data_IF_022699020019
#
_entry.id   IF_022699020019
#
_cell.length_a   1.000
_cell.length_b   1.000
_cell.length_c   1.000
_cell.angle_alpha   90.00
_cell.angle_beta   90.00
_cell.angle_gamma   90.00
#
_symmetry.space_group_name_H-M   'P 1'
#
loop_
_entity.id
_entity.type
_entity.pdbx_description
1 polymer ?
#
# COMPACT_ATOMS: atom_id res chain seq x y z
N UNK A 1 -16.92 -9.63 -11.70
CA UNK A 1 -17.90 -10.50 -11.79
C UNK A 1 -17.47 -11.81 -12.87
N UNK A 2 -17.97 -12.72 -13.12
CA UNK A 2 -17.49 -14.15 -13.52
C UNK A 2 -18.62 -14.61 -14.70
N UNK A 3 -18.62 -14.40 -16.07
CA UNK A 3 -19.67 -14.83 -16.63
C UNK A 3 -19.43 -15.92 -17.03
N UNK A 4 -20.00 -17.31 -17.21
CA UNK A 4 -20.13 -18.20 -17.63
C UNK A 4 -21.22 -18.44 -19.00
N UNK A 5 -20.68 -18.97 -19.95
CA UNK A 5 -21.47 -19.25 -21.33
C UNK A 5 -20.70 -20.87 -21.62
N UNK A 6 -21.69 -20.82 -22.30
CA UNK A 6 -21.43 -22.55 -23.40
C UNK A 6 -20.34 -21.85 -24.27
N UNK A 7 -19.62 -23.05 -24.44
CA UNK A 7 -18.27 -22.80 -25.47
C UNK A 7 -19.55 -22.66 -26.93
N UNK A 8 -18.86 -22.04 -27.52
CA UNK A 8 -19.41 -22.30 -29.21
C UNK A 8 -18.94 -23.38 -29.58
N UNK A 9 -20.00 -24.49 -30.64
CA UNK A 9 -19.65 -25.53 -31.22
C UNK A 9 -18.20 -25.84 -31.48
N UNK A 10 -17.93 -26.78 -30.59
CA UNK A 10 -16.56 -27.85 -31.37
C UNK A 10 -16.68 -29.29 -31.33
N UNK A 11 -17.16 -29.76 -31.48
CA UNK A 11 -17.63 -31.38 -31.62
C UNK A 11 -18.19 -31.89 -30.29
N UNK A 12 -19.51 -31.67 -30.18
CA UNK A 12 -20.18 -32.61 -29.05
C UNK A 12 -20.35 -33.89 -29.31
N UNK A 13 -19.18 -34.52 -29.12
CA UNK A 13 -19.53 -36.15 -28.49
C UNK A 13 -20.39 -35.97 -26.78
N UNK A 14 -21.48 -37.20 -27.33
CA UNK A 14 -22.42 -36.81 -26.22
C UNK A 14 -22.11 -37.21 -24.94
N UNK A 15 -20.30 -37.25 -24.88
CA UNK A 15 -19.93 -36.96 -23.15
C UNK A 15 -18.81 -36.10 -22.90
N UNK A 16 -18.89 -35.18 -24.12
CA UNK A 16 -17.91 -34.08 -23.46
C UNK A 16 -18.97 -32.69 -24.19
N UNK A 17 -18.17 -31.74 -23.02
CA UNK A 17 -18.73 -30.53 -22.80
C UNK A 17 -17.71 -29.21 -22.61
N UNK A 18 -17.29 -28.25 -23.31
CA UNK A 18 -17.05 -26.74 -22.66
C UNK A 18 -17.81 -25.72 -22.27
N UNK A 19 -16.99 -25.44 -21.29
CA UNK A 19 -17.72 -24.06 -20.98
C UNK A 19 -16.57 -23.06 -20.76
N UNK A 20 -16.45 -21.74 -21.44
CA UNK A 20 -16.04 -20.67 -21.45
C UNK A 20 -16.67 -19.59 -20.49
N UNK A 21 -15.25 -19.22 -19.52
CA UNK A 21 -15.57 -18.30 -18.00
C UNK A 21 -14.62 -17.25 -18.70
N UNK A 22 -15.50 -16.23 -18.45
CA UNK A 22 -14.97 -14.75 -19.31
C UNK A 22 -15.47 -14.27 -17.89
N UNK A 23 -13.95 -12.90 -17.73
CA UNK A 23 -14.30 -12.03 -16.42
C UNK A 23 -13.00 -11.21 -16.60
N UNK A 24 -12.90 -9.98 -15.46
CA UNK A 24 -11.94 -9.43 -15.13
C UNK A 24 -10.78 -9.87 -14.00
N UNK A 25 -9.74 -10.16 -14.03
CA UNK A 25 -8.57 -10.14 -13.22
C UNK A 25 -8.41 -8.39 -12.69
N UNK A 26 -8.93 -8.50 -11.43
CA UNK A 26 -8.78 -7.51 -10.63
C UNK A 26 -7.59 -7.39 -9.37
N UNK A 27 -7.01 -8.06 -9.67
CA UNK A 27 -5.62 -8.11 -9.04
C UNK A 27 -5.04 -9.65 -8.98
N UNK A 28 -3.61 -10.08 -8.38
CA UNK A 28 -2.98 -11.47 -8.45
C UNK A 28 -2.48 -11.34 -6.71
N UNK A 29 -2.54 -12.14 -6.31
CA UNK A 29 -1.93 -12.38 -5.46
C UNK A 29 -0.27 -13.31 -5.22
N UNK A 30 0.45 -12.96 -5.33
CA UNK A 30 1.82 -13.39 -5.25
C UNK A 30 2.16 -14.26 -4.13
N UNK A 31 3.13 -15.04 -4.07
CA UNK A 31 4.10 -15.68 -3.22
C UNK A 31 3.99 -15.11 -2.19
N UNK A 32 3.84 -15.47 -1.12
CA UNK A 32 3.75 -14.40 0.14
C UNK A 32 2.95 -13.26 0.46
N UNK A 33 1.57 -13.99 -0.05
CA UNK A 33 0.53 -13.38 -0.16
C UNK A 33 0.52 -11.29 -0.61
N UNK A 34 1.21 -10.87 -0.83
CA UNK A 34 1.43 -9.98 -1.71
C UNK A 34 0.40 -9.40 -2.60
N UNK A 35 -0.62 -8.90 -2.40
CA UNK A 35 -1.52 -8.52 -3.58
C UNK A 35 -0.93 -7.71 -4.43
N UNK A 36 -0.89 -7.83 -5.94
CA UNK A 36 -1.13 -6.79 -6.76
C UNK A 36 -2.11 -6.29 -7.82
N UNK A 37 -2.72 -5.15 -7.84
CA UNK A 37 -3.68 -4.42 -8.63
C UNK A 37 -3.63 -4.43 -9.54
N UNK A 38 -4.47 -5.47 -10.98
CA UNK A 38 -4.72 -5.49 -11.94
C UNK A 38 -6.00 -5.59 -12.52
N UNK A 39 -5.63 -4.99 -13.80
CA UNK A 39 -7.08 -4.61 -14.39
C UNK A 39 -6.47 -5.12 -16.28
N UNK A 40 -7.09 -7.02 -16.21
CA UNK A 40 -6.87 -7.61 -17.17
C UNK A 40 -7.92 -8.51 -17.42
N UNK A 41 -8.24 -8.57 -18.91
CA UNK A 41 -9.35 -9.37 -19.65
C UNK A 41 -8.78 -11.04 -19.02
N UNK A 42 -10.21 -11.61 -18.73
CA UNK A 42 -9.79 -13.25 -18.09
C UNK A 42 -11.12 -14.10 -18.97
N UNK A 43 -10.37 -14.56 -19.86
CA UNK A 43 -10.67 -16.20 -20.52
C UNK A 43 -10.33 -17.34 -20.52
N UNK A 44 -10.93 -18.11 -20.08
CA UNK A 44 -10.94 -19.61 -19.80
C UNK A 44 -11.49 -20.82 -19.84
N UNK A 45 -11.01 -21.86 -20.97
CA UNK A 45 -12.54 -22.87 -21.52
C UNK A 45 -12.12 -24.20 -20.53
N UNK A 46 -12.87 -24.95 -19.61
CA UNK A 46 -13.17 -25.78 -19.00
C UNK A 46 -13.76 -26.69 -19.53
N UNK A 47 -13.30 -27.83 -19.40
CA UNK A 47 -13.38 -29.61 -20.39
C UNK A 47 -14.21 -30.07 -19.28
N UNK A 48 -14.93 -30.56 -19.45
CA UNK A 48 -16.06 -31.48 -18.65
C UNK A 48 -16.48 -32.91 -19.53
N UNK A 49 -15.87 -34.15 -18.89
CA UNK A 49 -16.27 -35.25 -19.33
C UNK A 49 -16.98 -36.39 -18.49
N UNK A 50 -18.10 -36.97 -19.42
CA UNK A 50 -19.34 -37.94 -18.43
C UNK A 50 -18.83 -38.72 -18.09
N UNK A 51 -18.35 -39.13 -17.02
CA UNK A 51 -17.95 -41.04 -16.39
C UNK A 51 -19.04 -41.56 -15.68
N UNK A 52 -19.11 -42.58 -15.66
CA UNK A 52 -20.12 -43.18 -14.61
C UNK A 52 -21.68 -43.08 -14.52
N UNK A 53 -22.40 -41.43 -15.76
CA UNK A 53 -23.23 -40.85 -15.84
C UNK A 53 -22.84 -39.41 -14.75
N UNK A 54 -21.99 -39.39 -14.26
CA UNK A 54 -21.65 -37.79 -14.08
C UNK A 54 -20.43 -36.86 -14.19
N UNK A 55 -20.86 -35.48 -14.52
CA UNK A 55 -19.85 -34.76 -15.31
C UNK A 55 -18.74 -34.49 -14.33
N UNK A 56 -17.36 -34.74 -14.84
CA UNK A 56 -16.65 -34.49 -13.72
C UNK A 56 -15.35 -33.06 -15.16
N UNK A 57 -14.75 -32.88 -14.55
CA UNK A 57 -13.30 -31.18 -15.15
C UNK A 57 -13.07 -32.37 -15.40
N UNK A 58 -12.30 -32.39 -17.00
CA UNK A 58 -11.16 -33.51 -17.43
C UNK A 58 -9.99 -32.51 -18.08
N UNK A 59 -10.34 -30.59 -17.90
CA UNK A 59 -9.40 -29.76 -17.62
C UNK A 59 -9.18 -28.34 -17.04
N UNK A 60 -8.61 -28.28 -16.43
CA UNK A 60 -8.86 -26.90 -15.82
C UNK A 60 -7.56 -25.61 -16.57
N UNK A 61 -7.41 -24.64 -16.80
CA UNK A 61 -6.40 -23.42 -16.46
C UNK A 61 -5.25 -24.01 -15.20
N UNK A 62 -4.48 -23.64 -15.31
CA UNK A 62 -3.28 -23.28 -14.14
C UNK A 62 -3.72 -22.40 -13.18
N UNK A 63 -3.30 -22.30 -11.56
CA UNK A 63 -3.62 -21.65 -10.78
C UNK A 63 -5.00 -21.63 -10.47
N UNK A 64 -5.35 -20.62 -9.27
CA UNK A 64 -6.69 -20.36 -8.94
C UNK A 64 -7.60 -18.99 -8.90
N UNK A 65 -8.59 -19.15 -9.19
CA UNK A 65 -9.46 -18.20 -9.61
C UNK A 65 -10.10 -18.12 -8.70
N UNK A 66 -10.43 -16.76 -8.42
CA UNK A 66 -11.79 -16.87 -7.31
C UNK A 66 -12.11 -15.24 -7.06
N UNK A 67 -13.47 -15.25 -6.72
CA UNK A 67 -13.95 -14.08 -6.59
C UNK A 67 -13.76 -13.32 -5.76
N UNK A 68 -13.97 -11.87 -5.10
CA UNK A 68 -13.29 -10.70 -4.42
C UNK A 68 -13.87 -11.39 -2.88
N UNK A 69 -15.35 -11.75 -3.02
CA UNK A 69 -16.07 -12.68 -1.90
C UNK A 69 -15.17 -13.03 -1.09
N UNK A 70 -14.94 -14.40 -2.32
CA UNK A 70 -14.14 -15.82 -1.90
C UNK A 70 -13.07 -15.53 -1.31
N UNK A 71 -12.10 -14.45 -2.42
CA UNK A 71 -10.73 -14.04 -1.20
C UNK A 71 -10.67 -13.59 0.20
N UNK A 72 -11.77 -12.78 0.54
CA UNK A 72 -11.86 -12.08 1.96
C UNK A 72 -12.83 -13.18 3.11
N UNK A 73 -13.30 -14.54 2.48
CA UNK A 73 -13.70 -15.05 3.27
C UNK A 73 -12.51 -16.07 3.60
N UNK A 74 -11.85 -16.59 2.67
CA UNK A 74 -10.49 -17.28 2.61
C UNK A 74 -9.07 -17.02 3.17
N UNK A 75 -8.96 -15.75 3.03
CA UNK A 75 -7.47 -15.12 3.36
C UNK A 75 -8.07 -13.55 4.59
N UNK A 76 -7.10 -13.24 5.23
CA UNK A 76 -7.11 -12.39 6.65
C UNK A 76 -5.78 -11.34 6.07
N UNK A 77 -6.25 -9.97 5.83
CA UNK A 77 -5.17 -8.86 5.69
C UNK A 77 -3.65 -9.19 7.19
N UNK A 78 -2.51 -9.07 7.15
CA UNK A 78 -1.47 -8.70 7.73
C UNK A 78 -1.06 -8.12 7.56
N UNK A 79 -0.27 -7.42 8.13
CA UNK A 79 0.99 -6.33 8.10
C UNK A 79 2.14 -6.59 8.63
N UNK A 80 2.58 -6.96 7.87
CA UNK A 80 4.37 -6.93 8.59
C UNK A 80 5.17 -5.48 8.57
N UNK A 81 5.70 -5.15 9.23
CA UNK A 81 6.65 -3.83 9.29
C UNK A 81 8.18 -4.10 8.86
N UNK A 82 8.24 -3.25 7.90
CA UNK A 82 10.08 -2.97 8.29
C UNK A 82 10.45 -1.31 7.43
N UNK A 83 11.54 -0.39 7.77
CA UNK A 83 12.17 0.20 8.21
C UNK A 83 11.80 0.67 6.46
N UNK A 84 11.14 2.25 6.41
CA UNK A 84 12.06 2.99 5.85
C UNK A 84 13.31 3.27 5.23
N UNK A 85 14.46 3.53 4.44
CA UNK A 85 15.86 3.46 4.42
C UNK A 85 16.37 4.64 5.31
N UNK A 86 15.55 5.43 5.71
CA UNK A 86 16.13 6.63 6.88
C UNK A 86 15.79 5.62 8.31
N UNK A 87 15.54 4.87 8.36
CA UNK A 87 15.44 4.42 9.84
C UNK A 87 14.56 4.41 10.74
N UNK A 88 13.96 5.11 10.45
CA UNK A 88 13.15 6.64 11.56
C UNK A 88 11.85 6.08 11.86
N UNK A 89 10.89 5.33 10.82
CA UNK A 89 9.84 4.88 10.67
C UNK A 89 9.35 3.17 10.29
N UNK A 90 8.70 2.45 10.62
CA UNK A 90 8.22 1.42 10.03
C UNK A 90 6.72 1.44 9.07
N UNK A 91 7.07 0.71 8.27
CA UNK A 91 5.77 1.01 6.97
C UNK A 91 5.31 -0.69 7.03
N UNK A 92 4.23 -0.39 6.95
CA UNK A 92 3.44 -1.62 6.61
C UNK A 92 3.08 -2.63 5.67
N UNK A 93 3.70 -3.78 5.40
CA UNK A 93 3.60 -4.70 4.12
C UNK A 93 2.72 -5.52 4.24
N UNK A 94 1.32 -5.18 3.75
CA UNK A 94 0.24 -6.02 3.75
C UNK A 94 -0.12 -6.89 3.16
N UNK A 95 0.21 -8.05 3.79
CA UNK A 95 0.17 -9.35 3.03
C UNK A 95 -1.60 -10.66 3.17
N UNK A 96 -1.96 -11.11 1.99
CA UNK A 96 -3.10 -11.62 2.63
C UNK A 96 -2.64 -13.19 2.65
N UNK A 97 -3.38 -13.50 3.97
CA UNK A 97 -2.65 -15.19 4.19
C UNK A 97 -4.00 -16.05 4.61
N UNK A 98 -3.65 -16.76 3.78
CA UNK A 98 -5.22 -18.51 3.78
C UNK A 98 -5.40 -18.27 5.58
N UNK A 99 -7.03 -18.50 5.92
CA UNK A 99 -7.28 -18.61 7.07
C UNK A 99 -7.19 -20.27 7.87
N UNK A 100 -7.27 -21.09 6.73
CA UNK A 100 -7.42 -22.33 6.82
C UNK A 100 -6.13 -23.10 7.06
N UNK A 101 -5.01 -22.88 7.34
CA UNK A 101 -4.05 -23.02 7.83
C UNK A 101 -3.98 -22.88 9.30
N UNK A 102 -2.89 -23.12 9.96
CA UNK A 102 -2.65 -22.55 11.66
C UNK A 102 -2.17 -21.36 10.64
N UNK A 103 -2.25 -20.43 10.91
CA UNK A 103 -1.49 -18.83 10.98
C UNK A 103 -0.78 -18.72 12.13
N UNK A 104 0.34 -20.00 12.09
CA UNK A 104 1.14 -19.63 13.08
C UNK A 104 2.01 -18.28 12.93
N UNK A 105 2.71 -17.85 14.18
CA UNK A 105 3.58 -16.74 14.42
C UNK A 105 4.42 -17.49 13.50
N UNK A 106 4.84 -18.26 13.38
CA UNK A 106 6.09 -19.31 12.29
C UNK A 106 6.54 -18.51 11.06
N UNK A 107 4.37 -18.57 10.61
CA UNK A 107 4.27 -18.08 9.01
C UNK A 107 4.63 -16.61 8.79
N UNK A 108 4.42 -15.85 9.91
CA UNK A 108 4.49 -14.08 9.89
C UNK A 108 5.75 -13.79 9.61
N UNK A 109 6.77 -14.79 10.98
CA UNK A 109 8.02 -15.03 10.87
C UNK A 109 8.74 -15.26 9.94
N UNK A 110 8.37 -16.13 9.15
CA UNK A 110 9.46 -16.46 7.80
C UNK A 110 9.22 -15.69 6.93
N UNK A 111 7.78 -14.72 6.57
CA UNK A 111 7.68 -13.94 5.61
C UNK A 111 8.32 -12.80 5.95
N UNK A 112 8.37 -12.26 7.10
CA UNK A 112 9.04 -11.17 7.62
C UNK A 112 10.81 -11.51 7.26
N UNK A 113 11.23 -12.73 7.57
CA UNK A 113 12.58 -12.79 6.82
C UNK A 113 12.61 -13.02 5.63
N UNK A 114 11.91 -13.11 4.77
CA UNK A 114 12.08 -13.35 3.16
C UNK A 114 11.74 -12.02 2.47
N UNK A 115 11.40 -10.97 3.56
CA UNK A 115 11.52 -9.21 3.38
C UNK A 115 10.03 -9.18 2.90
N UNK A 116 10.46 -7.67 2.09
CA UNK A 116 9.27 -6.61 2.26
C UNK A 116 8.78 -7.10 0.41
N UNK A 117 7.19 -7.05 0.57
CA UNK A 117 6.90 -7.10 -0.88
C UNK A 117 7.68 -6.48 -2.09
N UNK A 118 7.72 -6.76 -3.80
CA UNK A 118 8.53 -6.04 -4.60
C UNK A 118 8.02 -4.40 -4.51
N UNK A 119 6.50 -3.97 -3.97
CA UNK A 119 5.43 -2.97 -4.31
C UNK A 119 6.53 -1.45 -3.41
N UNK A 120 6.92 -2.13 -2.03
CA UNK A 120 7.84 -1.39 -1.39
C UNK A 120 9.28 -1.69 -0.81
N UNK A 121 9.68 -2.23 -1.30
CA UNK A 121 10.85 -3.30 -1.50
C UNK A 121 11.95 -1.99 -1.78
N UNK A 122 11.87 -0.82 -2.70
CA UNK A 122 12.85 0.17 -3.34
C UNK A 122 12.53 1.27 -2.02
N UNK A 123 11.61 1.35 -1.31
CA UNK A 123 11.75 2.70 -0.22
C UNK A 123 11.76 1.76 1.28
N UNK A 124 12.00 0.53 1.42
CA UNK A 124 12.31 0.18 3.02
C UNK A 124 13.72 -0.40 2.47
N UNK A 125 13.91 -0.91 4.19
CA UNK A 125 14.66 -1.68 3.95
C UNK A 125 14.69 -3.28 5.35
N UNK A 126 15.60 -4.14 5.14
CA UNK A 126 15.36 -5.17 6.16
C UNK A 126 16.56 -4.82 7.00
N UNK A 127 16.08 -4.54 8.23
CA UNK A 127 16.76 -4.57 9.78
C UNK A 127 17.75 -6.14 9.96
N UNK A 128 17.19 -6.86 9.70
CA UNK A 128 17.32 -8.22 9.88
C UNK A 128 18.91 -8.66 8.53
N UNK A 129 19.29 -8.25 7.84
CA UNK A 129 19.95 -8.43 6.69
C UNK A 129 19.33 -9.56 5.59
N UNK A 130 20.01 -10.68 5.11
CA UNK A 130 19.70 -11.31 4.04
C UNK A 130 19.48 -12.44 4.33
N UNK A 131 20.66 -12.75 5.56
CA UNK A 131 20.48 -14.48 5.87
C UNK A 131 20.34 -14.79 7.15
N UNK A 132 19.51 -14.28 7.83
CA UNK A 132 18.55 -13.93 8.92
C UNK A 132 17.42 -15.07 8.88
N UNK A 133 17.59 -16.13 9.63
CA UNK A 133 16.11 -17.62 9.73
C UNK A 133 15.27 -17.73 11.18
N UNK A 134 14.39 -17.74 10.56
CA UNK A 134 13.62 -17.96 12.03
C UNK A 134 13.77 -19.71 12.15
N UNK A 135 14.51 -19.80 12.96
CA UNK A 135 14.60 -21.11 13.60
C UNK A 135 13.55 -22.13 14.12
N UNK A 136 12.61 -21.09 14.87
CA UNK A 136 11.72 -21.73 15.65
C UNK A 136 11.23 -21.11 16.86
N UNK A 137 10.16 -21.70 17.31
CA UNK A 137 9.96 -21.24 19.00
C UNK A 137 9.86 -22.32 19.98
N UNK A 138 10.35 -21.79 20.50
CA UNK A 138 10.74 -22.90 22.62
C UNK A 138 9.82 -22.09 23.26
N UNK A 139 9.39 -22.91 24.27
CA UNK A 139 8.55 -22.29 25.54
C UNK A 139 9.27 -21.75 26.49
N UNK A 140 10.65 -22.10 26.71
CA UNK A 140 11.53 -20.97 27.58
C UNK A 140 12.25 -20.14 27.12
N UNK A 141 12.33 -20.45 25.95
CA UNK A 141 13.69 -19.24 25.02
C UNK A 141 12.81 -18.23 24.17
N UNK A 142 11.70 -18.74 24.07
CA UNK A 142 10.93 -17.70 23.02
C UNK A 142 11.16 -17.96 21.87
N UNK A 143 11.11 -17.26 20.79
CA UNK A 143 11.66 -16.97 19.34
C UNK A 143 12.87 -17.05 18.85
N UNK A 144 13.45 -18.21 18.50
CA UNK A 144 15.02 -18.45 17.93
C UNK A 144 15.14 -18.16 16.64
N UNK A 145 16.06 -17.20 16.47
CA UNK A 145 16.49 -16.43 14.93
C UNK A 145 18.14 -16.68 15.10
N UNK A 146 19.02 -17.23 13.95
CA UNK A 146 19.86 -17.59 13.37
C UNK A 146 20.43 -16.64 12.36
N UNK A 147 21.69 -16.62 12.37
CA UNK A 147 22.30 -15.78 11.49
C UNK A 147 22.53 -14.37 11.41
N UNK A 148 22.53 -13.50 12.92
CA UNK A 148 22.70 -12.42 13.10
C UNK A 148 23.78 -12.04 13.75
N UNK A 149 24.77 -12.49 14.19
CA UNK A 149 26.04 -12.67 14.20
C UNK A 149 27.15 -11.24 13.94
N UNK A 150 26.78 -11.04 12.87
CA UNK A 150 27.17 -10.10 11.88
C UNK A 150 26.78 -8.58 11.90
N UNK A 151 25.17 -8.38 12.93
CA UNK A 151 24.78 -7.46 13.16
C UNK A 151 24.91 -6.73 14.32
N UNK A 152 25.34 -4.79 13.84
CA UNK A 152 25.62 -4.39 15.27
C UNK A 152 24.31 -4.31 15.94
N UNK A 153 24.59 -3.68 17.41
CA UNK A 153 23.61 -3.73 18.07
C UNK A 153 22.32 -2.47 17.66
N UNK A 154 22.32 -1.84 16.90
CA UNK A 154 21.30 -0.50 16.28
C UNK A 154 20.33 -1.64 15.66
N UNK A 155 21.32 -2.94 14.35
CA UNK A 155 20.02 -3.37 13.46
C UNK A 155 19.54 -4.38 14.42
N UNK A 156 20.32 -4.65 15.86
CA UNK A 156 19.70 -5.87 16.13
C UNK A 156 18.21 -5.30 16.90
N UNK A 157 18.45 -4.02 17.46
CA UNK A 157 17.18 -3.10 18.17
C UNK A 157 16.24 -2.66 17.57
N UNK A 158 16.83 -2.62 15.99
CA UNK A 158 16.02 -1.97 14.74
C UNK A 158 15.08 -3.58 14.39
N UNK A 159 15.55 -4.73 14.27
CA UNK A 159 15.31 -6.07 13.82
C UNK A 159 14.11 -6.02 14.93
N UNK A 160 14.26 -5.94 16.79
CA UNK A 160 13.64 -6.07 17.22
C UNK A 160 12.30 -5.39 17.71
N UNK A 161 12.68 -4.05 17.34
CA UNK A 161 10.89 -2.94 16.76
C UNK A 161 10.12 -3.50 15.74
N UNK A 162 11.33 -3.86 14.80
CA UNK A 162 10.07 -4.47 13.41
C UNK A 162 9.39 -6.09 14.02
N UNK A 163 10.42 -6.81 14.66
CA UNK A 163 9.67 -8.09 15.04
C UNK A 163 8.23 -8.00 16.22
N UNK A 164 8.75 -6.95 17.26
CA UNK A 164 7.55 -6.70 18.43
C UNK A 164 6.10 -6.08 17.69
N UNK A 165 6.68 -5.37 16.58
CA UNK A 165 5.04 -4.37 16.18
C UNK A 165 4.63 -5.66 15.03
N UNK A 166 5.33 -6.12 14.46
CA UNK A 166 5.16 -7.26 13.41
C UNK A 166 4.17 -8.10 13.89
N UNK A 167 4.24 -8.62 15.25
CA UNK A 167 3.39 -9.85 16.10
C UNK A 167 2.46 -8.93 17.18
N UNK A 168 2.68 -7.81 17.56
CA UNK A 168 1.59 -7.01 17.97
C UNK A 168 0.10 -6.69 17.21
N UNK A 169 0.72 -5.92 16.25
CA UNK A 169 -0.57 -5.94 14.84
C UNK A 169 -1.56 -7.27 14.49
N UNK A 170 -0.47 -8.69 14.82
CA UNK A 170 -1.19 -9.75 14.49
C UNK A 170 -2.22 -9.96 15.64
N UNK A 171 -2.11 -9.20 16.40
CA UNK A 171 -2.91 -10.01 17.88
C UNK A 171 -2.27 -10.71 18.46
N UNK A 172 -0.49 -11.29 18.99
CA UNK A 172 0.06 -11.56 20.13
C UNK A 172 0.15 -10.54 20.88
N UNK A 173 0.11 -11.09 22.18
CA UNK A 173 0.22 -10.13 23.27
C UNK A 173 1.97 -10.42 24.07
N UNK A 174 2.93 -9.87 23.95
CA UNK A 174 3.94 -9.53 24.97
C UNK A 174 4.09 -9.51 26.10
N UNK A 175 5.02 -9.61 26.79
CA UNK A 175 5.82 -9.35 26.54
C UNK A 175 6.83 -11.06 25.43
N UNK A 176 7.58 -10.34 24.39
CA UNK A 176 8.23 -11.29 23.53
C UNK A 176 9.63 -11.85 23.87
N UNK A 177 9.99 -12.99 24.34
CA UNK A 177 11.41 -13.88 24.52
C UNK A 177 11.66 -13.79 23.54
N UNK A 178 13.20 -13.41 22.42
CA UNK A 178 13.95 -13.39 21.57
C UNK A 178 15.11 -14.05 21.63
N UNK A 179 15.36 -14.64 21.08
CA UNK A 179 17.13 -14.99 21.30
C UNK A 179 17.64 -15.32 19.53
N UNK A 180 18.81 -14.86 19.57
CA UNK A 180 19.80 -14.37 18.23
C UNK A 180 20.78 -15.28 18.59
N UNK A 181 21.00 -16.27 17.52
CA UNK A 181 22.44 -17.02 17.88
C UNK A 181 22.48 -17.57 19.12
N UNK A 182 21.40 -18.08 19.95
CA UNK A 182 21.73 -18.41 21.89
C UNK A 182 21.61 -17.02 22.35
N UNK A 183 21.95 -16.07 22.12
CA UNK A 183 22.13 -15.16 23.10
C UNK A 183 20.69 -14.26 23.03
N UNK A 184 20.73 -12.96 23.83
CA UNK A 184 19.42 -11.89 23.75
C UNK A 184 19.48 -11.25 22.56
N UNK A 185 18.42 -11.30 21.56
CA UNK A 185 18.45 -10.21 20.87
C UNK A 185 19.32 -8.71 20.75
N UNK A 186 18.64 -8.30 21.49
CA UNK A 186 19.27 -7.03 22.13
C UNK A 186 19.84 -6.93 23.64
N UNK A 187 21.15 -6.63 23.92
CA UNK A 187 21.72 -6.95 24.90
C UNK A 187 21.28 -6.79 26.09
N UNK A 188 21.06 -7.20 27.40
CA UNK A 188 20.50 -6.63 28.27
C UNK A 188 18.91 -6.90 28.83
N UNK A 189 18.30 -7.12 27.53
CA UNK A 189 16.97 -7.55 26.93
C UNK A 189 16.41 -8.66 27.10
N UNK A 190 15.95 -9.56 28.60
CA UNK A 190 15.69 -10.66 28.23
C UNK A 190 14.14 -11.26 27.45
N UNK A 191 13.13 -9.99 27.56
CA UNK A 191 11.80 -9.83 26.90
C UNK A 191 11.79 -8.47 26.25
N UNK A 192 11.05 -8.35 25.02
CA UNK A 192 10.60 -7.31 24.42
C UNK A 192 9.29 -7.16 24.26
N UNK A 193 9.08 -5.70 24.35
CA UNK A 193 7.80 -5.17 24.45
C UNK A 193 7.28 -3.97 23.86
N UNK A 194 5.68 -3.67 22.67
CA UNK A 194 5.78 -2.39 22.35
C UNK A 194 6.38 -1.34 23.30
N UNK A 195 6.19 -1.16 24.80
CA UNK A 195 7.18 0.18 25.18
C UNK A 195 8.39 0.21 25.11
N UNK A 196 9.26 -0.77 25.08
CA UNK A 196 10.55 -0.64 25.20
C UNK A 196 10.60 0.08 22.87
N UNK A 197 9.88 -0.10 22.37
CA UNK A 197 10.13 0.31 21.28
C UNK A 197 9.23 1.68 20.58
N UNK A 198 8.68 2.42 21.63
CA UNK A 198 7.23 3.03 21.72
C UNK A 198 7.81 4.28 20.33
N UNK A 199 9.27 4.72 20.65
CA UNK A 199 9.92 5.51 18.95
C UNK A 199 9.39 5.03 17.69
N UNK A 200 9.69 4.16 17.30
CA UNK A 200 8.90 3.16 16.19
C UNK A 200 7.50 2.57 16.35
N UNK A 201 6.21 3.08 16.95
CA UNK A 201 5.02 3.33 16.71
C UNK A 201 4.95 3.46 15.37
N UNK A 202 4.27 2.61 14.57
CA UNK A 202 3.76 2.89 13.18
C UNK A 202 2.27 3.65 13.13
N UNK A 203 1.82 3.52 13.79
CA UNK A 203 0.31 4.30 14.50
C UNK A 203 0.42 5.57 14.79
N UNK A 204 2.04 6.25 15.59
CA UNK A 204 2.53 7.43 16.36
C UNK A 204 3.15 8.16 14.55
N UNK A 205 3.99 7.56 13.88
CA UNK A 205 4.24 8.02 12.57
C UNK A 205 2.60 8.27 11.46
N UNK A 206 1.69 7.75 11.39
CA UNK A 206 0.43 8.27 10.96
C UNK A 206 -0.06 9.27 11.68
N UNK A 207 0.44 9.66 13.13
CA UNK A 207 -0.57 10.72 13.57
C UNK A 207 0.78 11.56 13.62
N UNK A 208 1.30 11.85 13.21
CA UNK A 208 1.52 13.69 12.52
C UNK A 208 0.65 13.89 11.87
N UNK A 209 -0.58 14.37 12.35
CA UNK A 209 -2.13 14.48 11.78
C UNK A 209 -1.56 15.30 10.78
N UNK A 210 -1.48 15.06 9.35
CA UNK A 210 -1.53 16.20 8.47
C UNK A 210 -2.43 17.12 8.24
N UNK A 211 -2.19 18.18 8.97
CA UNK A 211 -2.76 19.53 8.93
C UNK A 211 -4.23 19.19 8.21
N UNK A 212 -4.92 19.24 8.71
CA UNK A 212 -6.44 19.53 7.89
C UNK A 212 -6.62 21.24 6.89
N UNK A 213 -6.70 20.93 5.84
CA UNK A 213 -6.97 21.93 4.76
C UNK A 213 -8.24 22.33 4.41
N UNK A 214 -8.79 23.60 4.33
CA UNK A 214 -10.15 23.36 3.39
C UNK A 214 -10.32 24.33 3.14
N UNK A 215 -10.88 24.64 1.72
CA UNK A 215 -10.92 25.78 0.77
C UNK A 215 -12.38 26.34 0.47
N UNK A 216 -12.64 27.81 1.11
CA UNK A 216 -13.86 28.37 0.90
C UNK A 216 -13.22 29.83 0.61
N UNK A 217 -14.35 30.19 -0.27
CA UNK A 217 -14.65 30.96 -1.42
C UNK A 217 -13.47 31.79 -2.32
N UNK A 218 -12.29 30.82 -2.11
CA UNK A 218 -11.24 30.78 -2.95
C UNK A 218 -9.99 31.29 -1.76
N UNK A 219 -10.43 30.73 -0.44
CA UNK A 219 -9.19 31.61 0.63
C UNK A 219 -9.10 29.72 1.05
N UNK A 220 -7.57 30.18 1.77
CA UNK A 220 -7.17 28.89 2.21
C UNK A 220 -7.41 28.86 3.62
N UNK A 221 -8.18 27.86 4.21
CA UNK A 221 -8.18 27.72 5.93
C UNK A 221 -7.21 26.61 6.18
N UNK A 222 -6.80 26.53 7.95
CA UNK A 222 -6.38 25.35 7.99
C UNK A 222 -7.60 25.03 9.17
N UNK A 223 -8.16 23.87 9.62
CA UNK A 223 -8.84 22.99 10.37
C UNK A 223 -8.15 21.84 11.11
N UNK A 224 -8.54 22.57 12.90
CA UNK A 224 -7.54 22.19 14.00
C UNK A 224 -9.12 22.33 15.14
N UNK A 225 -9.28 20.57 15.51
CA UNK A 225 -10.05 20.50 16.53
C UNK A 225 -12.21 20.98 15.84
N UNK A 226 -11.73 21.44 14.39
CA UNK A 226 -13.32 21.82 14.36
C UNK A 226 -13.17 23.42 14.17
N UNK A 227 -12.24 24.01 14.23
CA UNK A 227 -12.18 25.40 14.14
C UNK A 227 -11.61 25.55 12.70
N UNK A 228 -12.33 26.22 11.65
CA UNK A 228 -11.32 26.39 10.65
C UNK A 228 -10.86 28.06 10.88
N UNK A 229 -9.42 28.48 10.54
CA UNK A 229 -9.20 29.77 10.50
C UNK A 229 -8.64 29.72 9.42
N UNK A 230 -8.12 30.93 8.79
CA UNK A 230 -7.39 31.43 7.63
C UNK A 230 -5.94 31.36 8.04
N UNK A 231 -5.74 30.62 7.13
CA UNK A 231 -3.83 30.49 6.98
C UNK A 231 -3.49 32.35 7.04
N UNK A 232 -2.33 32.36 7.50
CA UNK A 232 -1.64 34.01 7.25
C UNK A 232 -1.05 34.22 6.24
N UNK A 233 -0.56 33.41 5.24
CA UNK A 233 -0.41 34.23 4.34
C UNK A 233 -1.55 34.63 3.12
N UNK A 234 -0.78 35.04 1.88
CA UNK A 234 -1.84 35.03 0.93
C UNK A 234 -2.83 34.43 0.67
N UNK A 235 -2.75 33.29 0.61
CA UNK A 235 -3.47 32.14 0.50
C UNK A 235 -4.74 32.50 1.34
N UNK A 236 -4.71 32.83 2.38
CA UNK A 236 -5.95 32.66 3.48
C UNK A 236 -6.91 33.79 3.12
N UNK A 237 -6.45 34.87 2.46
CA UNK A 237 -7.07 36.52 1.68
C UNK A 237 -7.65 36.22 0.78
N UNK A 238 -7.04 35.89 -0.38
CA UNK A 238 -6.87 36.44 -2.09
C UNK A 238 -8.35 35.99 -2.50
N UNK A 239 -9.02 35.05 -2.22
CA UNK A 239 -9.90 34.82 -2.74
C UNK A 239 -10.29 34.11 -4.15
N UNK A 240 -8.99 33.82 -4.62
CA UNK A 240 -8.36 33.28 -5.67
C UNK A 240 -8.37 31.92 -6.16
N UNK A 241 -7.84 31.40 -5.04
CA UNK A 241 -7.60 29.78 -5.00
C UNK A 241 -8.25 28.70 -5.77
N UNK A 242 -8.10 28.08 -6.48
CA UNK A 242 -9.28 27.57 -7.14
C UNK A 242 -8.86 25.86 -6.61
N UNK A 243 -7.21 25.53 -6.38
CA UNK A 243 -7.01 24.28 -5.83
C UNK A 243 -5.52 23.92 -5.34
N UNK A 244 -5.63 23.57 -4.02
CA UNK A 244 -4.12 23.36 -3.71
C UNK A 244 -4.28 22.03 -3.30
N UNK A 245 -2.13 21.57 -2.38
CA UNK A 245 -2.06 20.46 -1.70
C UNK A 245 -0.74 20.84 -0.68
N UNK A 246 -0.99 20.67 0.78
CA UNK A 246 0.21 21.25 1.06
C UNK A 246 0.78 20.10 1.91
N UNK A 247 2.13 20.15 1.36
CA UNK A 247 2.88 19.04 1.94
C UNK A 247 3.45 18.97 3.64
N UNK A 248 3.89 17.62 3.97
CA UNK A 248 4.25 17.48 5.50
C UNK A 248 5.22 18.70 5.92
N UNK A 249 6.20 19.10 4.85
CA UNK A 249 7.40 19.83 5.25
C UNK A 249 6.52 21.68 5.19
N UNK A 250 5.44 21.88 4.88
CA UNK A 250 4.64 23.44 5.12
C UNK A 250 4.78 23.37 3.86
N UNK A 251 5.63 22.85 2.71
CA UNK A 251 5.64 23.28 1.11
C UNK A 251 3.99 23.55 0.31
N UNK A 252 3.72 24.63 0.22
CA UNK A 252 2.38 24.51 -0.60
C UNK A 252 2.92 24.78 -2.01
N UNK A 253 1.52 24.01 -2.78
CA UNK A 253 1.43 24.21 -4.22
C UNK A 253 -0.07 24.81 -4.92
N UNK A 254 -0.48 25.78 -4.77
CA UNK A 254 -1.61 25.98 -5.58
C UNK A 254 -1.68 27.07 -6.62
N UNK A 255 -3.28 26.46 -7.08
CA UNK A 255 -3.66 26.83 -8.50
C UNK A 255 -4.10 28.07 -7.87
N UNK A 256 -4.30 29.43 -8.78
CA UNK A 256 -4.67 30.61 -8.30
C UNK A 256 -5.26 31.12 -10.05
N UNK A 257 -6.27 31.50 -9.78
CA UNK A 257 -6.88 32.60 -11.27
C UNK A 257 -6.38 33.63 -10.76
N UNK A 258 -6.02 33.93 -12.32
CA UNK A 258 -5.71 34.95 -12.96
C UNK A 258 -7.11 36.05 -13.11
N UNK A 259 -6.53 37.62 -13.34
CA UNK A 259 -7.55 38.21 -13.70
C UNK A 259 -8.32 38.06 -15.11
N UNK A 260 -7.44 37.22 -16.23
CA UNK A 260 -7.79 37.48 -17.01
C UNK A 260 -8.33 36.00 -17.33
N UNK A 261 -8.66 35.26 -16.80
CA UNK A 261 -9.61 33.92 -16.30
C UNK A 261 -8.42 32.73 -16.64
N UNK A 262 -7.11 33.16 -17.02
CA UNK A 262 -6.46 32.06 -17.28
C UNK A 262 -6.19 31.44 -15.14
N UNK A 263 -4.99 30.45 -15.33
CA UNK A 263 -4.73 29.86 -13.91
C UNK A 263 -3.40 29.92 -13.90
N UNK A 264 -2.64 30.42 -12.73
CA UNK A 264 -0.93 30.01 -12.47
C UNK A 264 -1.22 28.71 -11.03
N UNK A 265 -0.21 28.40 -10.96
CA UNK A 265 0.67 27.35 -10.45
C UNK A 265 1.68 27.81 -9.76
N UNK A 266 1.08 28.03 -8.43
CA UNK A 266 2.03 28.96 -7.16
C UNK A 266 3.00 27.95 -6.17
N UNK A 267 4.01 27.64 -6.34
CA UNK A 267 4.71 26.89 -5.15
C UNK A 267 5.47 27.91 -4.37
N UNK A 268 5.44 27.89 -2.91
CA UNK A 268 6.21 27.84 -1.84
C UNK A 268 6.28 27.78 -0.56
N UNK A 269 6.43 28.12 0.43
CA UNK A 269 6.11 27.55 2.19
C UNK A 269 4.71 28.44 2.28
N UNK A 270 4.06 27.66 3.38
CA UNK A 270 2.55 28.11 3.35
C UNK A 270 2.43 29.42 4.38
N UNK A 271 3.61 29.84 4.97
CA UNK A 271 3.66 30.89 5.86
C UNK A 271 4.56 31.99 5.15
N UNK A 272 5.32 31.28 3.79
CA UNK A 272 5.81 32.37 3.48
C UNK A 272 5.17 33.02 2.15
N UNK A 273 6.23 33.42 0.89
CA UNK A 273 6.13 34.25 -0.24
C UNK A 273 6.09 32.95 -1.58
N UNK A 274 5.18 33.14 -1.91
CA UNK A 274 4.90 32.27 -3.48
C UNK A 274 5.28 32.48 -4.65
N UNK A 275 5.93 31.53 -5.46
CA UNK A 275 6.59 31.98 -6.62
C UNK A 275 5.72 30.52 -7.59
N UNK A 276 5.49 31.88 -8.93
CA UNK A 276 4.78 31.45 -10.17
C UNK A 276 5.48 30.32 -10.66
N UNK A 277 5.40 29.36 -11.48
CA UNK A 277 5.87 28.04 -11.75
C UNK A 277 4.88 28.18 -13.30
N UNK A 278 3.93 27.84 -13.34
CA UNK A 278 3.19 27.72 -14.75
C UNK A 278 1.71 28.16 -14.99
N UNK A 279 1.94 28.54 -15.81
CA UNK A 279 0.35 29.66 -16.68
C UNK A 279 -0.15 28.34 -17.60
N UNK A 280 -1.37 28.54 -17.51
CA UNK A 280 -2.18 27.94 -18.21
C UNK A 280 -3.97 28.32 -18.10
N UNK A 281 -4.37 27.83 -19.57
CA UNK A 281 -5.97 28.03 -19.16
C UNK A 281 -6.74 27.11 -18.43
N UNK A 282 -6.42 25.96 -18.39
CA UNK A 282 -6.56 25.16 -17.28
C UNK A 282 -5.65 24.43 -16.16
N UNK A 283 -5.45 24.45 -15.28
CA UNK A 283 -4.81 23.70 -14.42
C UNK A 283 -5.61 22.23 -13.14
N UNK A 284 -5.12 21.95 -13.35
CA UNK A 284 -5.60 20.39 -12.81
C UNK A 284 -5.14 20.60 -10.82
N UNK A 285 -5.73 20.34 -10.48
CA UNK A 285 -5.43 19.78 -8.55
C UNK A 285 -3.82 19.75 -8.82
N UNK A 286 -3.07 20.50 -7.77
CA UNK A 286 -2.26 20.03 -7.85
C UNK A 286 -1.48 18.88 -6.96
N UNK A 287 -0.55 17.99 -6.91
CA UNK A 287 -0.31 17.13 -5.79
C UNK A 287 0.97 17.23 -5.65
N UNK A 288 1.97 16.83 -4.36
CA UNK A 288 3.16 16.53 -3.67
C UNK A 288 3.65 15.32 -4.23
N UNK A 289 4.84 15.01 -4.60
CA UNK A 289 5.34 14.05 -4.88
C UNK A 289 5.64 13.41 -2.71
N UNK A 290 5.83 11.72 -2.18
CA UNK A 290 6.01 11.16 -1.36
C UNK A 290 7.14 12.19 -0.22
N UNK A 291 7.96 12.68 -0.80
CA UNK A 291 9.00 13.41 0.04
C UNK A 291 9.08 14.64 -0.10
N UNK A 292 7.35 15.20 -0.61
CA UNK A 292 7.70 16.55 -1.25
C UNK A 292 8.40 17.85 -1.63
N UNK A 293 9.42 17.21 -2.41
CA UNK A 293 10.29 17.99 -3.11
C UNK A 293 9.61 18.03 -4.49
N UNK A 294 8.98 17.89 -5.01
CA UNK A 294 8.37 18.19 -6.57
C UNK A 294 6.49 17.96 -6.71
N UNK A 295 5.88 19.17 -7.37
CA UNK A 295 4.57 19.07 -7.22
C UNK A 295 4.10 18.61 -8.59
N UNK A 296 3.31 17.48 -9.23
CA UNK A 296 2.76 17.55 -10.11
C UNK A 296 1.55 18.22 -10.28
N UNK A 297 1.13 18.65 -11.69
CA UNK A 297 -0.30 19.22 -11.73
C UNK A 297 -0.03 19.13 -13.54
N UNK A 298 -1.78 18.80 -13.80
CA UNK A 298 -1.68 18.61 -15.16
C UNK A 298 -2.65 19.81 -15.91
N UNK A 299 -1.94 20.36 -17.77
CA UNK A 299 -2.14 21.18 -18.36
C UNK A 299 -3.64 20.59 -19.04
N UNK A 300 -4.43 20.38 -18.74
CA UNK A 300 -6.22 20.42 -19.54
C UNK A 300 -6.30 21.11 -20.44
N UNK A 301 -5.68 20.87 -22.08
CA UNK A 301 -6.09 21.57 -23.30
C UNK A 301 -7.01 21.06 -23.70
N UNK A 302 -8.38 21.88 -23.91
CA UNK A 302 -9.64 21.55 -24.43
C UNK A 302 -8.82 21.60 -25.89
N UNK A 303 -8.39 20.48 -26.32
CA UNK A 303 -9.11 20.49 -27.92
C UNK A 303 -10.88 20.88 -28.61
N UNK A 304 -10.93 21.97 -29.06
CA UNK A 304 -11.84 22.24 -29.47
C UNK A 304 -11.66 21.53 -30.98
N UNK A 305 -12.64 20.20 -31.18
CA UNK A 305 -12.52 19.24 -32.14
C UNK A 305 -13.94 19.07 -32.30
N UNK A 306 -14.49 20.39 -33.04
CA UNK A 306 -15.98 20.86 -33.17
C UNK A 306 -15.77 21.86 -34.28
N UNK A 307 -15.28 21.66 -35.24
CA UNK A 307 -16.21 22.64 -36.19
C UNK A 307 -14.70 22.48 -37.71
N UNK A 308 -14.79 21.30 -37.93
CA UNK A 308 -15.00 21.35 -39.81
C UNK A 308 -16.26 19.98 -40.42
N UNK A 309 -17.32 20.80 -39.75
CA UNK A 309 -18.00 20.50 -40.85
C UNK A 309 -18.79 21.52 -41.92
N UNK A 310 -17.82 21.81 -42.82
CA UNK A 310 -18.31 22.96 -43.99
C UNK A 310 -18.27 22.64 -45.36
N UNK A 311 -18.60 22.32 -46.02
CA UNK A 311 -19.07 22.61 -47.67
C UNK A 311 -17.81 21.30 -48.93
N UNK A 312 -18.46 20.70 -49.48
CA UNK A 312 -19.00 20.82 -50.72
C UNK A 312 -19.92 19.43 -51.00
#
# INVERSE_FOLDING_TARGET
>A
DIVTAPASKQSSRDNERAFTVRGTIIGRLKSGGAYVPENEGYEAVIYMKKQDDRWRVDGLPAGVVMERNEMRNHYTPQSLYFFKQSNDVLVPDRRWLYKGGEQSESTLLTLLMEGPSSSIAPATRRAAGENVTFAGYDREQGYQFEGLADLDAQDRTLFAAQLVWTLTEAGHTGPFKVKADGGDLVEGMDSLSVDDFADYNPEESSTSLSKLYALNEGNLLEVDDGVAEHVKSTLGSSGDVQSVDVADSGLVAAVRRKSNNDFSLQIGELDGQLQDSVDGPTLARPTFEYNGQAAWTCLLYTSDAADEEDSV
#
